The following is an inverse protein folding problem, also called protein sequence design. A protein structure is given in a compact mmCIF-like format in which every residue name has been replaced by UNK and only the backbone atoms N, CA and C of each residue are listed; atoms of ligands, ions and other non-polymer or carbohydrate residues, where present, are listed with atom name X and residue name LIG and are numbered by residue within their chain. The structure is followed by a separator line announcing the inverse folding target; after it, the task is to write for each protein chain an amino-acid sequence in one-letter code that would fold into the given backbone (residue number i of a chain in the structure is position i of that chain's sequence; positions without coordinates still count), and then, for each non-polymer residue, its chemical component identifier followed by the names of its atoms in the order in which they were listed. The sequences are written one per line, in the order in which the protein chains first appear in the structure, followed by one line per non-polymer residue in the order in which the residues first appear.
data_IF_571600793521
#
_entry.id   IF_571600793521
#
_cell.length_a   1.000
_cell.length_b   1.000
_cell.length_c   1.000
_cell.angle_alpha   90.00
_cell.angle_beta   90.00
_cell.angle_gamma   90.00
#
_symmetry.space_group_name_H-M   'P 1'
#
loop_
_entity.id
_entity.type
_entity.pdbx_description
1 polymer ?
#
# COMPACT_ATOMS: atom_id res chain seq x y z
N UNK A 1 6.24 10.66 -11.10
CA UNK A 1 5.36 10.47 -10.16
C UNK A 1 6.11 10.36 -8.82
N UNK A 2 5.87 10.50 -7.87
CA UNK A 2 6.32 10.08 -6.78
C UNK A 2 5.56 8.72 -6.02
N UNK A 3 6.34 8.01 -5.37
CA UNK A 3 5.71 6.51 -4.52
C UNK A 3 5.36 7.29 -3.35
N UNK A 4 4.11 6.33 -2.96
CA UNK A 4 3.23 6.49 -1.59
C UNK A 4 4.40 6.32 -0.78
N UNK A 5 4.99 4.82 -0.63
CA UNK A 5 6.20 4.81 0.24
C UNK A 5 7.70 4.69 0.11
N UNK A 6 8.66 4.48 0.67
CA UNK A 6 9.93 4.47 0.47
C UNK A 6 10.26 3.36 1.44
N UNK A 7 11.55 2.94 0.76
CA UNK A 7 12.04 1.65 1.80
C UNK A 7 12.49 2.41 3.28
N UNK A 8 12.58 3.53 2.90
CA UNK A 8 12.69 4.16 4.91
C UNK A 8 11.56 3.88 5.21
N UNK A 9 9.85 4.09 4.89
CA UNK A 9 8.80 3.53 5.46
C UNK A 9 8.90 2.14 6.18
N UNK A 10 9.24 1.39 5.07
CA UNK A 10 9.38 -0.11 5.13
C UNK A 10 10.23 -0.73 6.52
N UNK A 11 11.13 -0.24 6.36
CA UNK A 11 12.22 -0.40 7.56
C UNK A 11 11.59 0.51 8.30
N UNK A 12 11.23 1.37 9.02
CA UNK A 12 10.40 1.73 10.30
C UNK A 12 9.28 0.85 10.61
N UNK A 13 8.60 0.61 9.69
CA UNK A 13 7.20 -0.11 10.19
C UNK A 13 7.97 -1.55 11.01
N UNK A 14 8.53 -2.43 9.41
CA UNK A 14 8.94 -3.73 9.85
C UNK A 14 10.01 -4.00 10.13
N UNK A 15 10.73 -3.06 10.52
CA UNK A 15 12.52 -3.39 10.54
C UNK A 15 13.66 -3.96 10.19
N UNK A 16 14.73 -3.31 9.83
CA UNK A 16 15.82 -3.75 8.60
C UNK A 16 15.81 -5.14 8.52
N UNK A 17 15.82 -5.77 9.25
CA UNK A 17 16.27 -6.97 9.53
C UNK A 17 15.57 -7.82 8.71
N UNK A 18 14.08 -7.64 8.88
CA UNK A 18 13.14 -8.45 8.34
C UNK A 18 13.15 -7.78 6.52
N UNK A 19 12.99 -6.42 6.54
CA UNK A 19 13.50 -6.12 4.76
C UNK A 19 14.16 -6.81 4.34
N UNK A 20 15.23 -6.72 4.88
CA UNK A 20 16.66 -7.20 4.45
C UNK A 20 16.16 -9.09 3.94
N UNK A 21 15.88 -9.70 4.76
CA UNK A 21 15.49 -10.66 4.78
C UNK A 21 14.18 -11.36 3.40
N UNK A 22 13.68 -10.41 3.16
CA UNK A 22 12.52 -10.35 2.71
C UNK A 22 12.89 -10.02 1.26
N UNK A 23 13.46 -8.94 1.27
CA UNK A 23 14.12 -8.82 -0.38
C UNK A 23 15.41 -9.74 -0.70
N UNK A 24 16.07 -9.72 -0.30
CA UNK A 24 16.74 -11.19 -0.89
C UNK A 24 16.28 -12.25 -0.99
N UNK A 25 16.06 -12.76 -2.24
CA UNK A 25 16.05 -14.32 -2.87
C UNK A 25 16.72 -15.32 -2.33
N UNK A 26 17.79 -14.83 -2.52
CA UNK A 26 19.18 -16.21 -1.98
C UNK A 26 19.48 -16.04 -0.85
N UNK A 27 18.82 -15.14 0.19
CA UNK A 27 19.25 -15.26 1.69
C UNK A 27 20.63 -15.09 1.72
N UNK A 28 21.96 -14.72 0.56
CA UNK A 28 23.56 -14.49 0.68
C UNK A 28 23.72 -13.24 1.28
N UNK A 29 22.99 -12.17 0.47
CA UNK A 29 23.55 -11.18 1.25
C UNK A 29 22.89 -10.03 2.23
N UNK A 30 23.74 -9.29 2.87
CA UNK A 30 23.71 -8.55 3.74
C UNK A 30 22.98 -7.27 4.05
N UNK A 31 22.78 -7.02 3.03
CA UNK A 31 22.39 -6.11 2.39
C UNK A 31 21.00 -5.11 1.94
N UNK A 32 19.69 -4.56 2.64
CA UNK A 32 18.75 -4.66 1.96
C UNK A 32 18.72 -4.58 -0.10
N UNK A 33 17.96 -5.74 -0.60
CA UNK A 33 17.52 -5.64 -1.96
C UNK A 33 17.05 -4.48 -2.32
N UNK A 34 17.15 -3.30 -2.74
CA UNK A 34 16.45 -1.72 -2.87
C UNK A 34 16.10 -2.01 -4.43
N UNK A 35 16.67 -3.01 -5.44
CA UNK A 35 15.57 -3.05 -6.22
C UNK A 35 14.16 -4.03 -6.65
N UNK A 36 14.40 -4.96 -5.54
CA UNK A 36 13.42 -5.56 -5.00
C UNK A 36 12.42 -4.71 -4.31
N UNK A 37 12.80 -3.96 -3.18
CA UNK A 37 11.89 -3.13 -2.46
C UNK A 37 11.29 -1.96 -3.45
N UNK A 38 12.09 -1.71 -4.64
CA UNK A 38 11.35 -0.64 -5.18
C UNK A 38 10.08 -0.99 -6.15
N UNK A 39 10.61 -2.64 -6.78
CA UNK A 39 9.38 -3.36 -7.04
C UNK A 39 8.30 -3.30 -6.40
N UNK A 40 8.65 -3.98 -5.14
CA UNK A 40 7.25 -4.38 -4.19
C UNK A 40 6.53 -2.92 -3.77
N UNK A 41 7.48 -2.10 -3.75
CA UNK A 41 6.04 -0.41 -3.60
C UNK A 41 5.75 -0.45 -4.53
N UNK A 42 6.23 -0.12 -6.17
CA UNK A 42 5.39 -0.14 -6.91
C UNK A 42 4.01 -0.86 -7.42
N UNK A 43 4.25 -2.45 -6.87
CA UNK A 43 2.98 -3.36 -6.67
C UNK A 43 2.21 -3.17 -5.51
N UNK A 44 2.54 -2.82 -4.53
CA UNK A 44 1.61 -2.03 -3.67
C UNK A 44 1.09 -0.73 -4.26
N UNK A 45 1.42 -0.03 -4.74
CA UNK A 45 1.07 1.19 -5.67
C UNK A 45 -0.33 0.88 -6.51
N UNK A 46 0.30 -0.02 -6.98
CA UNK A 46 -0.72 -0.41 -8.51
C UNK A 46 -1.96 -0.74 -8.07
N UNK A 47 -1.72 -2.19 -6.68
CA UNK A 47 -2.47 -2.64 -5.98
C UNK A 47 -3.68 -1.76 -5.27
N UNK A 48 -3.18 -0.45 -4.74
CA UNK A 48 -4.22 0.81 -4.45
C UNK A 48 -4.63 1.19 -5.60
N UNK A 49 -4.04 2.03 -6.49
CA UNK A 49 -4.61 2.49 -7.36
C UNK A 49 -5.28 1.79 -8.44
N UNK A 50 -5.30 0.61 -8.45
CA UNK A 50 -6.09 -0.58 -9.36
C UNK A 50 -7.59 -0.60 -8.16
N UNK A 51 -7.70 -0.29 -6.97
CA UNK A 51 -8.89 -0.48 -6.21
C UNK A 51 -9.38 0.46 -6.53
N UNK A 52 -8.73 1.97 -6.55
CA UNK A 52 -9.61 3.18 -6.73
C UNK A 52 -9.78 3.67 -7.69
N UNK A 53 -9.75 3.17 -9.35
CA UNK A 53 -9.28 3.51 -10.55
C UNK A 53 -10.57 4.27 -10.93
N UNK A 54 -11.59 2.67 -10.26
CA UNK A 54 -13.32 3.42 -10.90
C UNK A 54 -13.75 4.78 -9.69
N UNK A 55 -13.28 4.80 -8.74
CA UNK A 55 -13.96 5.96 -7.63
C UNK A 55 -14.28 6.91 -8.32
N UNK A 56 -14.23 8.13 -7.17
CA UNK A 56 -14.47 9.29 -6.75
C UNK A 56 -12.91 10.23 -7.30
N UNK A 57 -11.66 9.29 -6.34
CA UNK A 57 -10.90 10.02 -6.44
C UNK A 57 -9.82 10.02 -8.23
N UNK A 58 -9.34 11.33 -8.28
CA UNK A 58 -7.98 10.95 -8.92
C UNK A 58 -7.21 10.29 -8.54
N UNK A 59 -6.58 9.23 -9.49
CA UNK A 59 -5.03 8.18 -9.44
C UNK A 59 -4.46 8.41 -10.80
N UNK A 60 -3.19 8.45 -9.73
CA UNK A 60 -2.60 8.33 -8.72
C UNK A 60 -3.30 9.33 -7.69
N UNK A 61 -3.28 9.13 -6.60
CA UNK A 61 -3.82 9.81 -5.65
C UNK A 61 -2.73 11.25 -5.18
N UNK A 62 -3.16 12.58 -5.22
CA UNK A 62 -2.65 13.84 -5.12
C UNK A 62 -3.22 14.37 -3.61
N UNK A 63 -2.47 14.53 -2.73
CA UNK A 63 -2.79 14.85 -1.17
C UNK A 63 -2.49 16.35 -0.76
N UNK A 64 -3.70 16.94 -0.68
CA UNK A 64 -3.35 18.38 -0.04
C UNK A 64 -3.80 17.98 1.18
N UNK A 65 -3.19 17.02 1.79
CA UNK A 65 -3.47 16.35 3.63
C UNK A 65 -2.83 15.41 4.10
N UNK A 66 -2.12 16.16 5.31
CA UNK A 66 -0.94 14.94 5.88
C UNK A 66 -1.59 13.40 6.28
N UNK A 67 -2.30 13.89 6.78
CA UNK A 67 -3.47 12.05 7.33
C UNK A 67 -4.18 11.52 5.77
N UNK A 68 -4.17 11.84 5.17
CA UNK A 68 -4.83 11.18 3.97
C UNK A 68 -3.72 10.47 3.03
N UNK A 69 -2.26 11.60 3.29
CA UNK A 69 -1.27 10.66 2.60
C UNK A 69 -0.45 9.74 3.64
N UNK A 70 -0.44 9.71 4.62
CA UNK A 70 -0.32 8.69 5.90
C UNK A 70 -0.94 7.84 5.78
N UNK A 71 -2.22 7.49 5.76
CA UNK A 71 -3.23 6.54 5.44
C UNK A 71 -2.37 5.46 3.65
N UNK A 72 -2.85 6.71 2.92
CA UNK A 72 -1.83 5.82 1.90
C UNK A 72 -0.74 4.71 1.73
N UNK A 73 0.09 5.89 2.35
CA UNK A 73 1.24 5.40 2.71
C UNK A 73 1.30 4.27 3.50
N UNK A 74 0.53 4.32 4.50
CA UNK A 74 0.44 2.50 5.45
C UNK A 74 -0.09 1.75 4.84
N UNK A 75 -0.85 2.05 3.39
CA UNK A 75 -1.60 1.18 3.20
C UNK A 75 -0.52 0.24 1.59
N UNK A 76 0.71 1.20 1.50
CA UNK A 76 1.49 0.76 0.60
C UNK A 76 2.57 -0.08 1.51
N UNK A 77 3.32 0.27 2.35
CA UNK A 77 3.89 -0.08 2.99
C UNK A 77 3.12 -1.58 3.79
N UNK A 78 2.14 -1.93 3.77
CA UNK A 78 1.74 -3.13 4.39
C UNK A 78 1.86 -3.86 3.06
N UNK A 79 0.70 -3.94 1.85
CA UNK A 79 0.93 -4.03 0.60
C UNK A 79 2.20 -4.77 -0.03
N UNK A 80 3.46 -3.87 0.21
CA UNK A 80 4.66 -3.78 -0.55
C UNK A 80 5.37 -5.15 0.15
N UNK A 81 5.14 -4.79 1.56
CA UNK A 81 5.99 -5.97 2.54
C UNK A 81 5.18 -7.68 2.42
N UNK A 82 4.01 -7.46 2.09
CA UNK A 82 3.57 -8.90 1.79
C UNK A 82 3.62 -9.33 1.02
N UNK A 83 4.14 -7.93 -0.61
CA UNK A 83 4.65 -8.92 -1.55
C UNK A 83 5.90 -9.43 -1.62
N UNK A 84 6.85 -8.74 -0.40
CA UNK A 84 8.51 -8.92 -0.47
C UNK A 84 8.25 -10.36 0.21
N UNK A 85 7.38 -10.91 1.36
CA UNK A 85 7.63 -12.15 1.99
C UNK A 85 6.49 -13.21 1.22
N UNK A 86 6.17 -12.86 0.16
CA UNK A 86 5.38 -13.70 -0.49
C UNK A 86 6.99 -14.50 -1.81
N UNK A 87 7.04 -13.42 -1.94
CA UNK A 87 8.26 -13.12 -3.48
C UNK A 87 9.81 -14.16 -2.37
N UNK A 88 9.71 -14.04 -1.43
CA UNK A 88 10.94 -14.75 -0.67
C UNK A 88 10.37 -16.51 -1.19
N UNK A 89 11.66 -17.01 -1.85
CA UNK A 89 11.78 -18.30 -1.73
C UNK A 89 12.28 -19.17 -0.26
N UNK A 90 10.98 -19.60 0.10
CA UNK A 90 11.17 -20.49 1.39
C UNK A 90 11.33 -21.59 1.26
N UNK A 91 12.60 -22.25 1.56
CA UNK A 91 12.71 -23.71 1.15
C UNK A 91 11.89 -24.16 2.50
N UNK A 92 10.92 -25.10 2.05
CA UNK A 92 9.79 -25.19 2.54
C UNK A 92 9.92 -26.44 3.62
N UNK A 93 11.16 -27.07 3.75
CA UNK A 93 11.92 -27.95 4.35
C UNK A 93 12.04 -27.72 6.20
N UNK A 94 12.36 -26.58 6.32
CA UNK A 94 12.51 -26.20 7.64
C UNK A 94 12.06 -25.20 8.58
N UNK A 95 10.62 -24.86 8.48
CA UNK A 95 9.91 -24.05 9.35
C UNK A 95 8.26 -23.72 8.72
N UNK A 96 7.70 -24.93 9.69
CA UNK A 96 6.28 -24.89 9.32
C UNK A 96 5.37 -24.73 10.59
N UNK A 97 6.43 -23.71 11.18
CA UNK A 97 5.75 -22.86 12.34
C UNK A 97 6.52 -21.22 12.40
N UNK A 98 6.36 -20.32 10.67
CA UNK A 98 6.86 -18.87 11.09
C UNK A 98 5.77 -18.46 11.71
N UNK A 99 5.45 -18.08 13.06
CA UNK A 99 4.17 -17.08 13.56
C UNK A 99 3.98 -15.83 13.02
N UNK A 100 5.20 -15.48 12.14
CA UNK A 100 5.18 -14.56 11.65
C UNK A 100 4.08 -14.30 10.44
N UNK A 101 3.88 -15.31 9.58
CA UNK A 101 2.56 -15.46 8.69
C UNK A 101 1.19 -14.85 8.68
N UNK A 102 0.62 -14.93 10.04
CA UNK A 102 -0.07 -14.32 11.00
C UNK A 102 -0.51 -13.16 10.85
N UNK A 103 0.54 -12.36 11.66
CA UNK A 103 -0.20 -11.08 11.46
C UNK A 103 0.41 -10.00 9.92
N UNK A 104 0.87 -10.52 9.25
CA UNK A 104 1.10 -9.90 7.75
C UNK A 104 -0.23 -10.17 7.31
N UNK A 105 -0.61 -11.42 7.19
CA UNK A 105 -1.94 -11.90 7.13
C UNK A 105 -3.40 -10.76 7.85
N UNK A 106 -3.24 -10.71 8.65
CA UNK A 106 -4.16 -9.88 9.65
C UNK A 106 -3.97 -8.36 9.06
N UNK A 107 -2.93 -7.90 9.15
CA UNK A 107 -2.60 -6.41 8.51
C UNK A 107 -3.13 -5.92 7.04
N UNK A 108 -3.01 -7.21 6.34
CA UNK A 108 -2.90 -7.20 4.77
C UNK A 108 -4.95 -6.72 4.81
N UNK A 109 -5.59 -7.95 5.77
CA UNK A 109 -6.90 -7.76 5.68
C UNK A 109 -7.62 -6.76 6.38
N UNK A 110 -6.99 -5.82 7.32
CA UNK A 110 -6.87 -5.10 7.66
C UNK A 110 -7.47 -3.87 6.63
N UNK A 111 -5.92 -3.58 5.83
CA UNK A 111 -5.61 -2.53 5.21
C UNK A 111 -6.89 -2.43 3.87
N UNK A 112 -6.55 -3.99 3.71
CA UNK A 112 -7.87 -3.94 2.25
C UNK A 112 -9.13 -3.85 2.61
N UNK A 113 -9.84 -4.15 4.45
CA UNK A 113 -10.93 -3.87 4.49
C UNK A 113 -11.18 -2.00 4.85
N UNK A 114 -10.45 -1.76 5.32
CA UNK A 114 -10.03 -0.24 5.44
C UNK A 114 -10.29 0.68 4.14
N UNK A 115 -9.43 -0.13 3.21
CA UNK A 115 -9.64 0.55 1.09
C UNK A 115 -11.49 0.25 0.83
N UNK A 116 -11.73 -0.97 1.15
CA UNK A 116 -13.72 -0.60 0.86
C UNK A 116 -14.30 0.08 1.71
N UNK A 117 -14.40 -0.12 3.11
CA UNK A 117 -15.12 1.23 3.74
C UNK A 117 -14.62 2.65 3.09
N UNK A 118 -13.67 2.97 2.55
CA UNK A 118 -13.57 4.43 1.65
C UNK A 118 -13.88 3.90 0.85
N UNK A 119 -14.28 2.79 -0.34
CA UNK A 119 -14.66 2.71 -0.93
C UNK A 119 -16.10 2.86 -1.24
N UNK A 120 -16.98 2.22 -0.34
CA UNK A 120 -18.33 1.97 0.64
C UNK A 120 -18.97 3.04 1.08
N UNK A 121 -18.07 4.28 1.08
CA UNK A 121 -18.35 5.99 2.12
C UNK A 121 -18.91 5.73 3.25
N UNK A 122 -18.58 4.44 4.28
CA UNK A 122 -18.86 4.15 5.40
C UNK A 122 -17.93 5.00 5.99
N UNK A 123 -16.64 4.94 5.84
CA UNK A 123 -15.43 6.28 6.29
C UNK A 123 -15.74 7.25 5.94
N UNK A 124 -15.29 8.31 6.73
CA UNK A 124 -15.12 9.42 6.13
C UNK A 124 -14.32 9.67 4.82
N UNK A 125 -14.70 10.82 3.57
CA UNK A 125 -13.95 10.35 2.49
C UNK A 125 -12.23 10.88 2.95
N UNK A 126 -11.41 9.78 2.43
CA UNK A 126 -9.83 10.36 1.87
C UNK A 126 -9.95 12.05 1.51
N UNK A 127 -8.85 12.85 2.29
CA UNK A 127 -9.21 14.17 1.74
C UNK A 127 -7.86 13.99 0.57
N UNK A 128 -8.20 13.58 -0.62
CA UNK A 128 -7.41 13.55 -1.54
C UNK A 128 -8.31 13.77 -2.70
N UNK A 129 -7.47 14.35 -4.04
CA UNK A 129 -7.90 15.01 -5.03
C UNK A 129 -8.91 14.01 -5.54
N UNK A 130 -10.02 15.05 -5.97
CA UNK A 130 -11.58 14.03 -6.76
C UNK A 130 -10.87 14.41 -8.59
N UNK A 131 -11.91 12.69 -9.05
CA UNK A 131 -12.14 13.57 -10.32
C UNK A 131 -13.39 14.64 -10.35
N UNK A 132 -12.46 15.71 -11.43
CA UNK A 132 -13.38 16.82 -11.62
C UNK A 132 -14.96 16.53 -12.15
N UNK A 133 -15.83 16.16 -11.37
CA UNK A 133 -17.03 16.33 -11.94
C UNK A 133 -17.47 17.75 -12.67
N UNK A 134 -16.93 17.49 -14.03
CA UNK A 134 -17.55 18.38 -14.63
C UNK A 134 -19.13 18.77 -15.16
N UNK A 135 -19.96 18.16 -14.01
CA UNK A 135 -21.31 17.94 -14.02
C UNK A 135 -21.69 19.40 -12.96
N UNK A 136 -22.60 20.52 -13.45
CA UNK A 136 -22.63 21.18 -12.31
C UNK A 136 -23.65 20.38 -11.44
N UNK A 137 -23.39 20.74 -9.91
CA UNK A 137 -24.10 19.73 -9.11
C UNK A 137 -25.57 21.06 -8.44
N UNK A 138 -25.29 22.13 -8.50
CA UNK A 138 -26.47 23.17 -8.25
C UNK A 138 -27.34 22.94 -9.58
N UNK A 139 -28.64 23.29 -9.78
CA UNK A 139 -29.68 23.43 -10.49
C UNK A 139 -29.75 25.11 -10.87
N UNK A 140 -29.15 25.32 -11.86
CA UNK A 140 -28.91 26.47 -12.59
C UNK A 140 -30.21 27.37 -12.33
N UNK A 141 -30.24 27.86 -11.79
CA UNK A 141 -31.37 28.77 -12.01
C UNK A 141 -31.20 30.04 -13.05
N UNK A 142 -31.94 29.54 -14.48
CA UNK A 142 -32.02 30.73 -15.25
C UNK A 142 -33.23 31.27 -15.24
N UNK A 143 -32.57 32.93 -14.71
CA UNK A 143 -33.56 34.10 -14.46
C UNK A 143 -33.76 35.04 -16.19
#
# INVERSE_FOLDING_TARGET
MGQYAVEKDLTDAYGTINIRDWSNRDNQSTSIDTATVDVAVRRGESEINNQFRRGIYAIPFSFSDTDAQETVKEWNVVLAVWWLFKFRKVNSQNNPKEPRTNFLKDDVARVRAEMKDYLSGQLRRLNAAFVEDDHPTAPVFVT
#
